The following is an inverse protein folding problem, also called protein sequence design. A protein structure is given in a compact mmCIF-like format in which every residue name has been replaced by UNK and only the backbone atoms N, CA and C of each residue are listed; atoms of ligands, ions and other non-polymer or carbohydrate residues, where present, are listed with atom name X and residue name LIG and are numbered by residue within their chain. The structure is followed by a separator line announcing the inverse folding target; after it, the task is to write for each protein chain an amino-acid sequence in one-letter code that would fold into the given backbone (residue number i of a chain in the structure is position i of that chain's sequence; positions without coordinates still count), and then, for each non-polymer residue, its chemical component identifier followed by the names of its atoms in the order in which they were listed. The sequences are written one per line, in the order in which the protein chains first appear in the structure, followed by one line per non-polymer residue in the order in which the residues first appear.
data_IF_017212390383
#
_entry.id   IF_017212390383
#
_cell.length_a   1.000
_cell.length_b   1.000
_cell.length_c   1.000
_cell.angle_alpha   90.00
_cell.angle_beta   90.00
_cell.angle_gamma   90.00
#
_symmetry.space_group_name_H-M   'P 1'
#
loop_
_entity.id
_entity.type
_entity.pdbx_description
1 polymer ?
#
# COMPACT_ATOMS: atom_id res chain seq x y z
N UNK A 1 0.48 1.68 -0.43
CA UNK A 1 0.99 0.30 -0.20
C UNK A 1 0.03 -0.53 0.84
N UNK A 2 -1.21 -1.10 0.43
CA UNK A 2 -1.76 -2.29 0.92
C UNK A 2 -1.08 -3.75 0.27
N UNK A 3 -1.26 -4.51 0.75
CA UNK A 3 -1.64 -5.81 -0.11
C UNK A 3 -3.18 -6.15 -0.76
N UNK A 4 -2.57 -6.73 -1.74
CA UNK A 4 -4.06 -7.24 -2.31
C UNK A 4 -4.73 -7.61 -1.67
N UNK A 5 -5.10 -8.33 -0.71
CA UNK A 5 -5.51 -9.18 -0.14
C UNK A 5 -6.52 -8.03 1.49
N UNK A 6 -5.48 -6.91 1.40
CA UNK A 6 -5.92 -6.25 2.75
C UNK A 6 -6.21 -5.32 1.85
N UNK A 7 -6.53 -4.44 0.43
CA UNK A 7 -6.85 -3.93 -0.57
C UNK A 7 -8.74 -4.23 -0.99
N UNK A 8 -8.82 -5.63 -1.04
CA UNK A 8 -9.69 -6.23 -1.33
C UNK A 8 -10.72 -6.65 -0.45
N UNK A 9 -10.35 -6.25 1.23
CA UNK A 9 -10.70 -6.72 2.57
C UNK A 9 -11.44 -5.42 2.88
N UNK A 10 -10.76 -4.00 2.24
CA UNK A 10 -11.31 -2.92 2.65
C UNK A 10 -12.91 -2.35 2.64
N UNK A 11 -13.43 -1.78 3.65
CA UNK A 11 -14.78 -1.86 4.06
C UNK A 11 -15.06 -0.29 4.27
N UNK A 12 -16.64 0.69 4.47
CA UNK A 12 -16.45 1.78 4.80
C UNK A 12 -15.93 2.32 6.13
N UNK A 13 -16.04 1.20 6.91
CA UNK A 13 -16.00 1.05 8.38
C UNK A 13 -14.03 1.57 8.66
N UNK A 14 -13.61 0.94 7.62
CA UNK A 14 -12.09 1.14 7.99
C UNK A 14 -11.59 2.78 7.48
N UNK A 15 -12.50 3.31 7.23
CA UNK A 15 -12.12 4.57 6.92
C UNK A 15 -12.35 5.90 8.13
N UNK A 16 -11.38 6.46 8.85
CA UNK A 16 -11.81 7.90 9.63
C UNK A 16 -11.34 8.81 8.67
N UNK A 17 -12.68 9.30 8.08
CA UNK A 17 -12.63 10.16 7.14
C UNK A 17 -12.33 11.64 7.63
N UNK A 18 -12.70 11.80 8.74
CA UNK A 18 -12.82 13.38 9.96
C UNK A 18 -11.50 13.02 9.74
N UNK A 19 -10.21 12.11 10.42
CA UNK A 19 -9.14 11.99 10.85
C UNK A 19 -8.56 11.89 9.61
N UNK A 20 -8.60 11.48 8.81
CA UNK A 20 -8.19 11.07 7.46
C UNK A 20 -6.89 9.72 7.57
N UNK A 21 -7.53 8.89 8.65
CA UNK A 21 -7.20 7.51 8.63
C UNK A 21 -8.25 6.34 8.51
N UNK A 22 -6.94 5.58 7.75
CA UNK A 22 -7.26 4.11 7.15
C UNK A 22 -7.12 2.99 8.08
N UNK A 23 -7.48 2.18 8.76
CA UNK A 23 -7.29 0.95 9.56
C UNK A 23 -7.44 -0.17 8.84
N UNK A 24 -6.19 -1.00 8.82
CA UNK A 24 -5.98 -2.69 8.00
C UNK A 24 -5.74 -3.52 9.19
N UNK A 25 -6.50 -4.24 9.54
CA UNK A 25 -7.16 -5.21 10.58
C UNK A 25 -7.46 -6.65 10.07
N UNK A 26 -7.78 -6.54 8.39
CA UNK A 26 -8.54 -8.03 7.75
C UNK A 26 -7.53 -8.02 6.63
N UNK A 27 -7.82 -9.11 5.84
CA UNK A 27 -7.83 -9.37 4.92
C UNK A 27 -9.07 -10.48 3.80
N UNK A 28 -8.80 -10.48 2.67
CA UNK A 28 -9.89 -10.92 1.83
C UNK A 28 -9.38 -12.39 1.61
N UNK A 29 -10.31 -13.28 1.48
CA UNK A 29 -9.57 -14.76 1.41
C UNK A 29 -10.09 -14.75 -0.62
N UNK A 30 -9.10 -14.29 -1.28
CA UNK A 30 -9.54 -14.22 -2.46
C UNK A 30 -8.87 -16.11 -3.18
N UNK A 31 -8.69 -16.65 -2.88
CA UNK A 31 -7.91 -17.63 -3.28
C UNK A 31 -9.10 -19.19 -3.05
N UNK A 32 -10.09 -18.66 -2.01
CA UNK A 32 -10.78 -19.80 -1.64
C UNK A 32 -12.34 -19.50 -1.11
N UNK A 33 -12.85 -19.25 -2.10
CA UNK A 33 -14.31 -18.36 -1.86
C UNK A 33 -14.80 -17.32 -1.49
N UNK A 34 -13.97 -16.75 -1.17
CA UNK A 34 -13.86 -15.04 -0.98
C UNK A 34 -14.32 -14.92 0.82
N UNK A 35 -14.75 -13.99 1.24
CA UNK A 35 -14.61 -13.82 2.44
C UNK A 35 -13.73 -13.42 3.49
N UNK A 36 -13.75 -12.42 4.67
CA UNK A 36 -12.59 -11.88 5.32
C UNK A 36 -12.27 -12.95 6.58
N UNK A 37 -10.89 -12.85 6.24
CA UNK A 37 -10.10 -13.12 6.95
C UNK A 37 -9.16 -12.48 8.08
N UNK A 38 -8.57 -13.03 9.02
CA UNK A 38 -7.78 -12.16 10.12
C UNK A 38 -6.68 -12.31 9.33
N UNK A 39 -5.66 -11.05 9.73
CA UNK A 39 -4.29 -10.71 9.26
C UNK A 39 -3.29 -11.95 9.72
N UNK A 40 -2.40 -12.30 9.15
CA UNK A 40 -1.12 -13.42 9.56
C UNK A 40 -0.76 -13.08 10.74
N UNK A 41 -0.38 -12.09 10.70
CA UNK A 41 0.93 -10.82 11.54
C UNK A 41 0.29 -10.05 12.18
N UNK A 42 0.63 -10.08 13.88
CA UNK A 42 0.08 -8.82 14.49
C UNK A 42 0.71 -7.69 13.97
N UNK A 43 1.46 -7.46 13.31
CA UNK A 43 2.23 -6.16 12.58
C UNK A 43 1.50 -5.62 11.65
N UNK A 44 0.78 -6.76 11.01
CA UNK A 44 -0.27 -6.17 9.68
C UNK A 44 -1.05 -5.43 10.04
N UNK A 45 -1.84 -5.86 11.43
CA UNK A 45 -3.16 -4.74 11.77
C UNK A 45 -1.90 -3.34 12.03
N UNK A 46 -2.75 -2.28 11.30
CA UNK A 46 -1.75 -1.21 11.45
C UNK A 46 -3.09 0.34 11.35
N UNK A 47 -2.83 1.30 11.67
CA UNK A 47 -4.22 2.46 11.26
C UNK A 47 -2.52 3.39 10.33
N UNK A 48 -3.32 3.69 9.50
CA UNK A 48 -1.77 4.42 8.27
C UNK A 48 -2.92 6.14 8.21
N UNK A 49 -2.02 7.00 8.17
CA UNK A 49 -2.70 8.49 7.36
C UNK A 49 -2.89 8.60 6.19
N UNK A 50 -3.89 8.82 5.63
CA UNK A 50 -3.91 8.94 3.88
C UNK A 50 -4.54 10.31 3.70
N UNK A 51 -3.88 11.25 2.41
CA UNK A 51 -3.94 12.22 1.81
C UNK A 51 -5.58 12.55 1.63
N UNK A 52 -5.56 13.73 1.94
CA UNK A 52 -7.39 14.37 1.32
C UNK A 52 -8.11 14.09 0.19
N UNK A 53 -7.26 13.79 -0.43
CA UNK A 53 -7.79 13.30 -2.21
C UNK A 53 -8.05 11.85 -1.87
N UNK A 54 -7.30 10.98 -1.68
CA UNK A 54 -7.41 10.02 -0.87
C UNK A 54 -8.91 9.52 -0.75
N UNK A 55 -8.90 10.67 0.27
CA UNK A 55 -9.81 10.42 1.82
C UNK A 55 -11.91 11.06 0.58
N UNK A 56 -11.33 11.94 -0.12
CA UNK A 56 -12.94 12.49 -0.94
C UNK A 56 -13.05 11.35 -2.01
N UNK A 57 -11.84 11.34 -2.64
CA UNK A 57 -12.48 9.98 -3.13
C UNK A 57 -13.06 8.53 -2.77
N UNK A 58 -12.68 7.77 -2.07
CA UNK A 58 -13.01 6.81 -1.13
C UNK A 58 -14.54 7.56 -0.39
N UNK A 59 -14.90 8.66 0.34
CA UNK A 59 -15.79 9.16 0.36
C UNK A 59 -17.19 9.54 -0.36
N UNK A 60 -16.86 9.61 -1.81
CA UNK A 60 -17.60 9.13 -3.00
C UNK A 60 -17.73 7.69 -3.18
N UNK A 61 -16.91 6.95 -3.19
CA UNK A 61 -17.03 5.64 -3.78
C UNK A 61 -17.80 4.87 -2.70
N UNK A 62 -18.12 5.11 -1.44
CA UNK A 62 -18.56 4.53 -0.17
C UNK A 62 -19.89 4.92 0.26
N UNK A 63 -20.08 6.15 -0.52
CA UNK A 63 -21.46 6.61 0.23
C UNK A 63 -22.55 5.99 0.05
N UNK A 64 -22.74 4.80 -0.96
CA UNK A 64 -23.88 4.11 -1.13
C UNK A 64 -23.47 2.50 -0.37
N UNK A 65 -22.48 2.36 0.21
CA UNK A 65 -22.22 0.72 0.86
C UNK A 65 -22.47 0.71 1.94
N UNK A 66 -22.88 0.08 2.67
CA UNK A 66 -23.03 -0.80 3.47
C UNK A 66 -21.66 -0.55 4.84
N UNK A 67 -21.78 -0.17 5.83
CA UNK A 67 -20.82 -0.01 6.80
C UNK A 67 -19.09 -1.24 6.73
N UNK A 68 -19.77 -2.35 6.55
CA UNK A 68 -19.50 -3.97 6.32
C UNK A 68 -19.14 -4.68 5.21
N UNK A 69 -19.88 -3.36 4.02
CA UNK A 69 -19.81 -4.34 2.69
C UNK A 69 -17.93 -3.96 1.87
N UNK A 70 -17.80 -4.74 1.29
CA UNK A 70 -16.49 -4.85 0.66
C UNK A 70 -16.44 -3.89 -0.37
N UNK A 71 -15.69 -3.37 -0.76
CA UNK A 71 -15.86 -1.70 -1.25
C UNK A 71 -15.15 -2.48 -2.70
N UNK A 72 -14.47 -3.05 -3.17
CA UNK A 72 -13.92 -3.79 -3.83
C UNK A 72 -14.36 -5.10 -4.45
N UNK A 73 -15.15 -6.30 -4.01
CA UNK A 73 -15.82 -7.01 -4.16
C UNK A 73 -17.00 -6.94 -3.79
N UNK A 74 -18.23 -7.29 -5.17
CA UNK A 74 -18.87 -7.27 -5.71
C UNK A 74 -20.31 -8.58 -4.73
N UNK A 75 -21.29 -8.32 -4.05
CA UNK A 75 -21.92 -9.60 -4.32
C UNK A 75 -22.68 -9.89 -4.95
N UNK A 76 -23.13 -10.76 -6.07
CA UNK A 76 -23.83 -11.66 -7.15
C UNK A 76 -24.75 -12.95 -6.46
N UNK A 77 -26.02 -12.50 -6.69
CA UNK A 77 -26.21 -13.87 -6.05
C UNK A 77 -26.04 -14.41 -5.17
N UNK A 78 -26.16 -13.80 -3.65
CA UNK A 78 -25.49 -13.83 -2.41
C UNK A 78 -24.45 -14.57 -2.40
N UNK A 79 -23.43 -14.78 -3.39
CA UNK A 79 -21.94 -15.22 -3.79
C UNK A 79 -21.10 -14.04 -3.80
N UNK A 80 -19.84 -13.54 -3.23
CA UNK A 80 -18.88 -12.73 -3.42
C UNK A 80 -18.14 -13.08 -5.02
N UNK A 81 -18.08 -12.23 -5.72
CA UNK A 81 -17.31 -11.93 -6.64
C UNK A 81 -15.92 -12.61 -6.67
N UNK A 82 -15.42 -13.72 -7.56
CA UNK A 82 -13.95 -14.07 -7.13
C UNK A 82 -12.88 -13.13 -7.91
N UNK A 83 -11.86 -12.38 -7.61
CA UNK A 83 -11.40 -11.23 -7.61
C UNK A 83 -10.07 -11.65 -7.68
N UNK A 84 -9.25 -12.24 -9.25
CA UNK A 84 -8.01 -12.64 -8.85
C UNK A 84 -7.06 -11.80 -8.93
N UNK A 85 -5.45 -11.40 -8.70
CA UNK A 85 -4.28 -11.22 -8.40
C UNK A 85 -4.18 -10.80 -10.22
N UNK A 86 -3.93 -12.22 -11.12
CA UNK A 86 -3.65 -11.95 -12.19
C UNK A 86 -4.94 -10.86 -13.50
N UNK A 87 -6.21 -11.28 -12.72
CA UNK A 87 -7.24 -10.51 -13.43
C UNK A 87 -6.45 -8.82 -13.70
N UNK A 88 -6.18 -8.36 -12.18
CA UNK A 88 -5.90 -7.18 -12.17
C UNK A 88 -4.47 -6.84 -13.05
N UNK A 89 -3.14 -7.86 -12.59
CA UNK A 89 -2.52 -8.10 -13.48
C UNK A 89 -2.22 -7.63 -14.97
N UNK A 90 -3.42 -8.42 -15.18
CA UNK A 90 -3.93 -8.10 -16.65
C UNK A 90 -4.60 -7.31 -17.20
N UNK A 91 -5.03 -6.35 -16.11
CA UNK A 91 -5.59 -4.97 -16.45
C UNK A 91 -4.57 -4.03 -16.45
N UNK A 92 -3.93 -4.20 -15.78
CA UNK A 92 -2.34 -3.15 -15.64
C UNK A 92 -1.58 -3.05 -16.62
N UNK A 93 -1.29 -4.37 -16.85
CA UNK A 93 -0.46 -4.82 -18.27
C UNK A 93 -1.10 -3.90 -19.85
N UNK A 94 -2.40 -4.19 -19.30
CA UNK A 94 -2.88 -3.76 -21.10
C UNK A 94 -2.80 -2.05 -20.75
N UNK A 95 -3.02 -1.62 -19.89
CA UNK A 95 -2.69 0.19 -19.83
C UNK A 95 -1.68 0.35 -20.04
N UNK A 96 -0.49 0.06 -19.23
CA UNK A 96 1.20 0.26 -19.16
C UNK A 96 1.04 0.39 -20.84
N UNK A 97 0.92 -0.88 -21.34
CA UNK A 97 1.05 -0.89 -23.03
C UNK A 97 0.60 -0.01 -23.73
N UNK A 98 -0.59 0.50 -23.54
CA UNK A 98 -1.85 1.56 -24.19
C UNK A 98 -0.76 2.67 -24.14
N UNK A 99 0.02 3.24 -22.49
CA UNK A 99 0.29 4.46 -22.38
C UNK A 99 2.00 4.37 -22.65
N UNK A 100 2.36 3.53 -23.17
CA UNK A 100 3.41 3.24 -24.06
C UNK A 100 4.76 3.25 -22.14
N UNK A 101 4.66 2.78 -21.05
CA UNK A 101 5.16 2.91 -19.73
C UNK A 101 5.44 1.41 -19.40
N UNK A 102 6.31 0.94 -18.75
CA UNK A 102 7.03 -0.38 -18.05
C UNK A 102 5.68 -0.73 -17.57
N UNK A 103 5.75 -2.24 -17.63
CA UNK A 103 4.40 -3.03 -17.03
C UNK A 103 4.89 -3.17 -15.44
N UNK A 104 3.85 -2.53 -14.55
CA UNK A 104 3.82 -2.88 -12.87
C UNK A 104 2.57 -3.92 -13.03
N UNK A 105 3.29 -4.74 -11.90
CA UNK A 105 1.88 -5.48 -11.31
C UNK A 105 1.74 -4.82 -10.11
N UNK A 106 0.31 -4.86 -9.50
CA UNK A 106 -0.42 -4.66 -8.12
C UNK A 106 0.47 -5.32 -6.84
N UNK A 107 1.40 -5.50 -6.61
CA UNK A 107 2.47 -5.73 -6.13
C UNK A 107 3.43 -4.91 -6.30
N UNK A 108 3.81 -4.59 -7.70
CA UNK A 108 4.75 -3.75 -7.73
C UNK A 108 4.80 -2.14 -6.79
N UNK A 109 3.13 -1.41 -7.52
CA UNK A 109 2.82 -0.36 -6.96
C UNK A 109 2.83 -0.08 -4.87
N UNK A 110 2.82 -1.83 -4.45
CA UNK A 110 3.30 -1.64 -3.20
C UNK A 110 4.89 -0.97 -3.11
N UNK A 111 6.02 -1.53 -4.15
CA UNK A 111 7.07 -1.23 -4.09
C UNK A 111 7.44 -0.26 -4.55
N UNK A 112 6.49 0.90 -5.42
CA UNK A 112 6.86 2.10 -5.60
C UNK A 112 6.83 2.70 -4.72
N UNK A 113 5.38 2.43 -4.10
CA UNK A 113 5.08 3.35 -2.55
C UNK A 113 5.97 3.64 -2.03
N UNK A 114 6.87 2.59 -1.65
CA UNK A 114 7.86 2.34 -0.58
C UNK A 114 8.60 3.05 -0.85
N UNK A 115 9.40 3.04 -2.18
CA UNK A 115 10.18 3.63 -2.79
C UNK A 115 10.31 5.03 -2.79
N UNK A 116 9.20 5.40 -3.47
CA UNK A 116 8.87 7.35 -3.21
C UNK A 116 8.83 7.54 -1.72
N UNK A 117 8.68 7.18 -0.70
CA UNK A 117 8.60 7.28 0.83
C UNK A 117 9.98 7.40 1.06
N UNK A 118 10.95 6.25 0.67
CA UNK A 118 12.59 6.74 1.04
C UNK A 118 13.41 7.64 0.31
N UNK A 119 12.75 7.64 -0.88
CA UNK A 119 13.59 8.78 -1.41
C UNK A 119 13.10 10.30 -1.33
N UNK A 120 11.73 10.13 -0.66
CA UNK A 120 11.21 11.36 0.39
C UNK A 120 11.97 11.60 1.74
N UNK A 121 13.05 11.22 1.91
CA UNK A 121 14.10 10.74 3.33
C UNK A 121 12.76 10.47 4.46
N UNK A 122 11.91 9.86 4.46
CA UNK A 122 10.87 8.95 5.38
C UNK A 122 11.60 7.56 5.81
N UNK A 123 11.69 7.77 7.13
CA UNK A 123 12.92 6.74 7.52
C UNK A 123 12.10 4.81 7.30
N UNK A 124 13.02 4.05 7.46
CA UNK A 124 12.69 3.00 7.09
C UNK A 124 12.05 2.43 8.05
N UNK A 125 12.27 2.41 9.10
CA UNK A 125 11.25 2.19 10.25
C UNK A 125 9.77 2.84 10.32
N UNK A 126 9.51 3.80 9.38
CA UNK A 126 7.71 4.30 9.38
C UNK A 126 7.66 4.01 8.38
N UNK A 127 8.56 3.77 7.39
CA UNK A 127 7.99 2.56 5.75
C UNK A 127 7.80 1.45 6.56
N UNK A 128 8.18 0.84 6.98
CA UNK A 128 8.39 -0.47 7.66
C UNK A 128 6.58 -1.26 8.19
N UNK A 129 6.61 -0.27 9.63
CA UNK A 129 5.45 0.20 9.82
C UNK A 129 4.43 0.66 9.40
N UNK A 130 3.98 1.42 8.28
CA UNK A 130 3.27 1.88 6.97
C UNK A 130 2.63 0.79 6.27
N UNK A 131 4.14 -0.24 5.91
CA UNK A 131 3.62 -1.51 5.12
C UNK A 131 3.33 -2.55 6.04
N UNK A 132 3.08 -2.39 6.90
CA UNK A 132 3.09 -3.62 7.85
C UNK A 132 4.15 -4.70 7.81
N UNK A 133 5.36 -4.50 7.62
CA UNK A 133 6.33 -5.51 8.21
C UNK A 133 6.62 -5.96 9.39
N UNK A 134 6.73 -7.22 9.75
CA UNK A 134 7.14 -7.93 10.70
C UNK A 134 8.19 -7.15 11.22
N UNK A 135 8.93 -6.91 10.84
CA UNK A 135 10.36 -6.57 11.00
C UNK A 135 10.67 -5.51 10.11
N UNK A 136 11.89 -4.47 10.46
CA UNK A 136 12.49 -3.79 9.49
C UNK A 136 13.34 -4.34 9.18
N UNK A 137 13.98 -5.03 8.93
CA UNK A 137 14.92 -6.24 8.38
C UNK A 137 14.58 -6.58 7.08
N UNK A 138 13.23 -6.84 7.02
CA UNK A 138 12.22 -7.21 5.65
C UNK A 138 12.54 -5.75 4.60
N UNK A 139 12.06 -4.21 4.89
CA UNK A 139 12.53 -3.74 4.67
C UNK A 139 13.42 -3.31 4.07
N UNK A 140 14.36 -3.12 4.92
CA UNK A 140 15.72 -2.81 4.49
C UNK A 140 16.55 -3.71 4.15
N UNK A 141 16.05 -5.42 3.77
CA UNK A 141 16.39 -6.16 2.62
C UNK A 141 16.05 -5.75 1.38
N UNK A 142 14.92 -5.58 1.22
CA UNK A 142 13.87 -5.46 -0.08
C UNK A 142 14.29 -3.84 -0.63
N UNK A 143 14.47 -3.24 0.12
CA UNK A 143 15.16 -1.86 -0.45
C UNK A 143 16.35 -1.00 -0.48
N UNK A 144 17.34 -2.16 -0.20
CA UNK A 144 18.91 -2.21 0.14
C UNK A 144 19.56 -1.01 -0.63
N UNK A 145 19.46 -1.27 -2.25
CA UNK A 145 19.80 -0.51 -2.83
C UNK A 145 20.00 0.79 -3.17
N UNK A 146 18.34 1.00 -2.75
CA UNK A 146 17.68 2.28 -2.94
C UNK A 146 18.35 3.43 -1.41
N UNK A 147 18.53 2.25 -0.08
CA UNK A 147 18.97 2.77 1.00
C UNK A 147 20.84 3.57 0.82
N UNK A 148 21.29 2.49 0.24
CA UNK A 148 23.09 2.63 0.15
C UNK A 148 23.00 3.66 -1.21
N UNK A 149 21.76 4.38 -1.90
CA UNK A 149 22.18 5.14 -2.91
C UNK A 149 21.64 6.64 -2.21
N UNK A 150 20.70 6.47 -1.10
CA UNK A 150 20.49 7.71 0.06
C UNK A 150 21.63 7.91 1.06
N UNK A 151 22.86 6.80 1.11
CA UNK A 151 23.55 7.06 2.19
C UNK A 151 24.80 7.64 1.48
N UNK A 152 24.62 7.12 -0.02
CA UNK A 152 25.97 7.96 -0.56
C UNK A 152 26.21 9.66 -0.96
N UNK A 153 24.54 10.03 -0.95
CA UNK A 153 24.03 11.59 -1.03
C UNK A 153 24.06 12.04 0.46
N UNK A 154 24.35 11.39 1.55
CA UNK A 154 24.21 12.10 2.54
C UNK A 154 25.91 11.66 2.75
N UNK A 155 26.63 11.09 2.76
CA UNK A 155 28.25 11.11 2.86
C UNK A 155 28.62 12.34 2.30
N UNK A 156 27.85 13.19 0.54
CA UNK A 156 28.61 14.06 -0.19
C UNK A 156 27.92 15.44 0.63
N UNK A 157 26.55 15.18 1.20
CA UNK A 157 26.57 16.55 1.99
C UNK A 157 27.29 16.58 2.82
N UNK A 158 27.29 15.65 3.94
CA UNK A 158 28.33 15.53 5.03
C UNK A 158 29.91 16.51 4.46
N UNK A 159 30.14 15.92 3.62
CA UNK A 159 31.70 16.36 2.95
C UNK A 159 31.17 17.99 2.66
N UNK A 160 30.48 18.05 1.79
CA UNK A 160 29.90 19.48 1.56
C UNK A 160 29.89 20.02 2.37
N UNK A 161 29.05 20.12 3.58
CA UNK A 161 28.68 21.14 4.66
C UNK A 161 30.08 21.03 5.83
N UNK A 162 30.81 20.25 5.88
CA UNK A 162 32.45 19.99 6.43
C UNK A 162 33.15 20.87 5.75
N UNK A 163 33.79 21.25 4.35
CA UNK A 163 34.27 21.64 3.71
C UNK A 163 34.08 23.30 3.59
N UNK A 164 32.68 23.33 3.86
CA UNK A 164 31.94 25.23 4.06
C UNK A 164 32.37 25.73 5.65
N UNK A 165 32.57 24.67 6.25
CA UNK A 165 33.57 25.35 7.43
C UNK A 165 34.55 26.02 7.67
N UNK A 166 35.57 25.96 6.98
CA UNK A 166 36.69 26.65 6.69
C UNK A 166 36.78 27.72 5.89
#
# INVERSE_FOLDING_TARGET
GLRFSEALALTPSDFDFAHQNLSISKTWNYKSGGGFTLTKNKSSVRKIQIDWQTVMQFATLTKNLEPDEPIFVKKIDGKYEQIYNSTINGILSRYCKKLGISEISIHGLRHTHASILLYAGVSIGSVARRLGHASMTTTQKTYLHIIQELENQDIDLIMKSLSNLN
#
